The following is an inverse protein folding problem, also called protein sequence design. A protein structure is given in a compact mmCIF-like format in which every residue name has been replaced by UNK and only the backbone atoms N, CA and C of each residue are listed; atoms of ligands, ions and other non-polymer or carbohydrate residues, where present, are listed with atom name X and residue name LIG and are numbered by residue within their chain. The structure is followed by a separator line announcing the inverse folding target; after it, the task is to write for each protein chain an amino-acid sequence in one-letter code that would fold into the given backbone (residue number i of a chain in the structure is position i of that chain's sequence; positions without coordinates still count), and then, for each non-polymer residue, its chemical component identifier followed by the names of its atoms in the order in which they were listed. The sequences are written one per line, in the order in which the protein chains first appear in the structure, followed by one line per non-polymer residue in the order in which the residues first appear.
data_IF_389529584377
#
_entry.id   IF_389529584377
#
_cell.length_a   1.000
_cell.length_b   1.000
_cell.length_c   1.000
_cell.angle_alpha   90.00
_cell.angle_beta   90.00
_cell.angle_gamma   90.00
#
_symmetry.space_group_name_H-M   'P 1'
#
loop_
_entity.id
_entity.type
_entity.pdbx_description
1 polymer ?
#
# COMPACT_ATOMS: atom_id res chain seq x y z
N UNK A 1 -23.84 1.17 7.63
CA UNK A 1 -23.95 1.63 6.56
C UNK A 1 -23.21 3.41 7.21
N UNK A 2 -22.73 3.94 5.93
CA UNK A 2 -21.89 5.22 6.11
C UNK A 2 -23.12 5.97 6.35
N UNK A 3 -22.46 7.76 7.46
CA UNK A 3 -23.76 8.69 7.33
C UNK A 3 -23.61 9.44 5.71
N UNK A 4 -24.71 10.39 5.65
CA UNK A 4 -24.76 11.34 4.91
C UNK A 4 -23.78 11.93 4.66
N UNK A 5 -22.77 12.71 5.63
CA UNK A 5 -21.93 13.28 5.39
C UNK A 5 -20.76 12.66 4.84
N UNK A 6 -20.23 11.24 5.14
CA UNK A 6 -19.26 10.77 4.62
C UNK A 6 -19.32 10.69 3.36
N UNK A 7 -21.03 10.29 2.80
CA UNK A 7 -21.10 9.93 1.83
C UNK A 7 -21.22 11.12 0.58
N UNK A 8 -21.64 12.53 1.05
CA UNK A 8 -21.46 13.31 -0.05
C UNK A 8 -20.12 13.61 0.15
N UNK A 9 -19.15 13.12 0.97
CA UNK A 9 -17.84 13.73 0.43
C UNK A 9 -17.07 12.88 -0.08
N UNK A 10 -17.49 11.68 0.00
CA UNK A 10 -16.56 10.67 -0.89
C UNK A 10 -17.39 10.75 -2.29
N UNK A 11 -18.08 11.28 -2.47
CA UNK A 11 -19.20 11.06 -4.22
C UNK A 11 -18.40 11.77 -4.73
N UNK A 12 -17.92 10.88 -6.29
CA UNK A 12 -16.82 11.74 -6.89
C UNK A 12 -17.10 13.22 -7.91
N UNK A 13 -16.24 14.60 -6.78
CA UNK A 13 -16.51 15.67 -7.49
C UNK A 13 -15.22 15.90 -8.36
N UNK A 14 -14.31 15.24 -8.58
CA UNK A 14 -13.08 15.62 -10.05
C UNK A 14 -13.46 14.92 -10.93
N UNK A 15 -12.93 15.50 -11.56
CA UNK A 15 -12.97 15.31 -13.61
C UNK A 15 -11.86 14.90 -14.30
N UNK A 16 -10.69 14.66 -13.47
CA UNK A 16 -9.61 15.14 -13.86
C UNK A 16 -9.35 13.24 -13.84
N UNK A 17 -8.47 12.45 -15.07
CA UNK A 17 -8.40 11.64 -15.44
C UNK A 17 -6.91 11.80 -14.46
N UNK A 18 -6.61 10.50 -13.86
CA UNK A 18 -5.15 10.14 -13.61
C UNK A 18 -4.09 10.35 -14.25
N UNK A 19 -2.51 11.41 -13.97
CA UNK A 19 -1.73 11.18 -14.67
C UNK A 19 -0.57 10.50 -14.67
N UNK A 20 0.14 9.98 -15.26
CA UNK A 20 1.11 9.47 -14.91
C UNK A 20 2.70 10.27 -15.64
N UNK A 21 3.80 10.47 -14.33
CA UNK A 21 4.75 11.10 -14.74
C UNK A 21 6.09 9.94 -14.35
N UNK A 22 7.02 10.47 -14.89
CA UNK A 22 8.66 9.37 -14.29
C UNK A 22 9.29 10.52 -13.47
N UNK A 23 9.65 10.25 -12.23
CA UNK A 23 10.83 11.04 -11.51
C UNK A 23 12.43 10.03 -11.35
N UNK A 24 13.14 10.95 -12.19
CA UNK A 24 14.53 10.27 -12.23
C UNK A 24 14.98 9.91 -10.76
N UNK A 25 15.73 8.42 -10.67
CA UNK A 25 16.12 8.16 -9.69
C UNK A 25 18.00 8.94 -9.69
N UNK A 26 17.92 9.86 -9.32
CA UNK A 26 19.28 10.48 -9.07
C UNK A 26 20.52 9.68 -9.06
N UNK A 27 20.02 8.56 -7.85
CA UNK A 27 21.46 8.39 -7.41
C UNK A 27 21.55 6.89 -8.35
N UNK A 28 21.03 6.33 -9.25
CA UNK A 28 21.12 4.95 -10.27
C UNK A 28 22.16 5.08 -11.42
N UNK A 29 22.89 4.58 -11.59
CA UNK A 29 23.60 4.72 -13.50
C UNK A 29 22.24 4.68 -14.12
N UNK A 30 22.88 5.45 -15.48
CA UNK A 30 21.36 5.49 -16.71
C UNK A 30 20.29 6.41 -16.20
N UNK A 31 20.05 6.98 -14.84
CA UNK A 31 18.74 7.67 -14.21
C UNK A 31 17.22 6.98 -14.11
N UNK A 32 17.39 5.77 -13.94
CA UNK A 32 16.33 5.09 -14.50
C UNK A 32 14.90 5.58 -13.63
N UNK A 33 13.65 6.17 -14.30
CA UNK A 33 12.85 6.44 -14.33
C UNK A 33 11.53 5.65 -13.19
N UNK A 34 11.45 6.40 -11.61
CA UNK A 34 10.31 6.16 -11.58
C UNK A 34 8.92 6.91 -12.07
N UNK A 35 8.05 5.37 -12.38
CA UNK A 35 6.24 5.75 -12.59
C UNK A 35 5.98 6.04 -11.44
N UNK A 36 5.16 7.68 -11.61
CA UNK A 36 4.30 7.86 -10.27
C UNK A 36 2.64 8.48 -11.05
N UNK A 37 1.52 7.75 -10.29
CA UNK A 37 0.63 7.96 -11.04
C UNK A 37 -0.19 9.04 -9.84
N UNK A 38 -0.37 10.27 -10.61
CA UNK A 38 -1.12 11.02 -9.51
C UNK A 38 -2.54 10.91 -9.84
N UNK A 39 -2.89 10.24 -8.82
CA UNK A 39 -4.33 10.65 -8.51
C UNK A 39 -5.12 11.22 -7.76
N UNK A 40 -4.82 12.56 -7.30
CA UNK A 40 -4.87 13.98 -6.97
C UNK A 40 -5.92 14.20 -7.60
N UNK A 41 -7.02 15.27 -7.22
CA UNK A 41 -8.42 15.36 -8.33
C UNK A 41 -9.11 14.61 -9.25
N UNK A 42 -8.81 12.96 -8.86
CA UNK A 42 -9.34 12.08 -9.46
C UNK A 42 -10.89 11.59 -8.88
N UNK A 43 -11.64 10.69 -9.39
CA UNK A 43 -13.06 10.56 -9.12
C UNK A 43 -12.46 9.26 -8.14
N UNK A 44 -11.57 8.33 -7.83
CA UNK A 44 -10.86 7.51 -6.97
C UNK A 44 -10.10 8.03 -5.83
N UNK A 45 -9.78 9.50 -5.91
CA UNK A 45 -8.55 9.64 -4.23
C UNK A 45 -9.59 9.91 -3.56
N UNK A 46 -10.66 10.35 -3.16
CA UNK A 46 -11.21 10.26 -1.72
C UNK A 46 -11.78 9.28 -1.34
N UNK A 47 -12.60 8.23 -2.09
CA UNK A 47 -12.43 7.04 -2.15
C UNK A 47 -11.30 5.87 -1.42
N UNK A 48 -10.24 6.21 -1.96
CA UNK A 48 -8.72 5.62 -1.89
C UNK A 48 -8.24 6.25 -0.25
N UNK A 49 -8.36 7.81 -0.29
CA UNK A 49 -8.17 7.93 1.19
C UNK A 49 -9.15 7.65 2.22
N UNK A 50 -9.91 7.85 1.91
CA UNK A 50 -10.92 7.10 2.79
C UNK A 50 -10.78 5.38 3.47
N UNK A 51 -10.49 4.82 2.43
CA UNK A 51 -10.78 3.16 2.47
C UNK A 51 -8.82 3.09 3.01
N UNK A 52 -8.09 3.87 2.94
CA UNK A 52 -6.78 4.11 4.04
C UNK A 52 -6.94 4.14 4.92
N UNK A 53 -7.65 5.20 5.78
CA UNK A 53 -7.97 5.36 7.14
C UNK A 53 -8.75 4.12 7.73
N UNK A 54 -9.51 3.60 6.78
CA UNK A 54 -10.07 2.32 7.52
C UNK A 54 -9.72 0.90 7.22
N UNK A 55 -8.64 1.05 6.57
CA UNK A 55 -7.86 -0.11 6.89
C UNK A 55 -6.45 -0.19 7.78
N UNK A 56 -6.34 1.75 8.08
CA UNK A 56 -5.36 1.43 9.46
C UNK A 56 -5.07 0.84 10.42
N UNK A 57 -6.63 0.36 11.24
CA UNK A 57 -6.65 -0.58 12.07
C UNK A 57 -6.13 -2.37 11.72
N UNK A 58 -6.51 -2.98 10.45
CA UNK A 58 -6.19 -4.03 10.09
C UNK A 58 -4.41 -4.01 10.09
N UNK A 59 -4.06 -2.78 9.05
CA UNK A 59 -2.47 -2.42 8.90
C UNK A 59 -1.89 -3.01 10.46
N UNK A 60 -2.42 -1.76 11.24
CA UNK A 60 -1.45 -1.87 13.08
C UNK A 60 -1.66 -3.59 13.90
N UNK A 61 -2.84 -3.82 13.14
CA UNK A 61 -2.68 -5.45 13.91
C UNK A 61 -1.67 -6.84 13.25
N UNK A 62 -1.66 -6.37 11.61
CA UNK A 62 -1.10 -7.02 11.00
C UNK A 62 0.71 -6.13 10.99
N UNK A 63 1.04 -5.02 10.59
CA UNK A 63 2.48 -4.85 10.22
C UNK A 63 2.84 -4.72 11.77
N UNK A 64 2.86 -5.32 12.86
CA UNK A 64 3.25 -5.12 13.95
C UNK A 64 5.20 -4.57 14.36
N UNK A 65 6.32 -5.05 13.12
CA UNK A 65 7.67 -4.99 13.06
C UNK A 65 7.66 -3.62 12.45
N UNK A 66 6.65 -2.98 11.41
CA UNK A 66 6.59 -1.84 10.73
C UNK A 66 7.06 -0.56 11.84
N UNK A 67 8.35 0.20 11.57
CA UNK A 67 8.85 1.24 12.46
C UNK A 67 7.91 2.38 11.97
N UNK A 68 7.75 3.24 12.47
CA UNK A 68 7.27 4.09 12.14
C UNK A 68 8.83 5.75 11.05
N UNK A 69 9.59 5.81 11.95
CA UNK A 69 11.12 6.54 11.20
C UNK A 69 12.55 5.42 11.56
N UNK A 70 12.96 6.05 11.37
CA UNK A 70 14.73 5.62 11.77
C UNK A 70 15.24 5.88 12.76
N UNK A 71 14.81 6.70 13.70
CA UNK A 71 15.36 7.01 15.13
C UNK A 71 14.48 5.86 16.06
N UNK A 72 13.64 5.69 15.69
CA UNK A 72 12.87 4.55 16.73
C UNK A 72 14.01 3.15 16.21
N UNK A 73 14.41 2.44 14.83
CA UNK A 73 15.18 1.77 14.70
C UNK A 73 16.03 2.14 15.05
N UNK A 74 16.99 3.09 15.44
CA UNK A 74 18.51 3.19 15.94
C UNK A 74 18.41 2.95 17.56
N UNK A 75 17.18 3.70 17.70
CA UNK A 75 16.87 2.93 19.28
C UNK A 75 16.91 1.97 19.74
N UNK A 76 16.31 1.09 19.20
CA UNK A 76 16.04 -0.21 19.38
C UNK A 76 17.60 -1.11 18.58
N UNK A 77 18.60 -0.61 17.94
CA UNK A 77 19.53 -1.06 18.18
C UNK A 77 20.64 -0.95 18.53
N UNK A 78 20.75 0.39 19.94
CA UNK A 78 21.53 0.54 21.07
C UNK A 78 21.13 -0.17 21.82
N UNK A 79 20.34 -1.09 21.93
CA UNK A 79 19.26 -1.92 23.00
C UNK A 79 19.73 -3.01 22.89
N UNK A 80 19.68 -3.60 21.65
CA UNK A 80 20.29 -4.92 21.12
C UNK A 80 21.40 -4.82 21.27
N UNK A 81 21.79 -6.72 22.39
CA UNK A 81 23.31 -7.38 22.61
C UNK A 81 23.42 -8.08 20.81
N UNK A 82 23.93 -7.60 20.38
CA UNK A 82 24.98 -8.19 18.68
C UNK A 82 26.17 -8.82 19.02
N UNK A 83 26.53 -9.19 19.99
CA UNK A 83 27.87 -9.81 20.59
C UNK A 83 27.40 -11.56 19.52
N UNK A 84 28.26 -11.55 19.13
CA UNK A 84 28.35 -13.22 17.91
C UNK A 84 27.11 -13.00 16.94
N UNK A 85 26.38 -11.67 16.74
CA UNK A 85 25.62 -11.71 15.76
C UNK A 85 26.29 -11.28 14.17
N UNK A 86 25.19 -11.50 13.59
CA UNK A 86 25.48 -10.77 11.95
C UNK A 86 24.41 -10.03 11.45
N UNK A 87 24.61 -8.90 11.06
CA UNK A 87 23.26 -8.82 10.38
C UNK A 87 22.64 -8.73 8.83
N UNK A 88 21.65 -9.17 8.96
CA UNK A 88 21.27 -9.52 7.28
C UNK A 88 19.92 -8.41 6.61
N UNK A 89 20.37 -7.93 5.58
CA UNK A 89 19.50 -6.71 4.90
C UNK A 89 19.05 -7.22 3.77
N UNK A 90 17.46 -6.97 3.03
CA UNK A 90 17.01 -7.41 2.38
C UNK A 90 16.29 -6.62 1.97
N UNK A 91 16.54 -6.03 0.70
CA UNK A 91 15.40 -5.38 -0.40
C UNK A 91 14.69 -5.86 -1.30
N UNK A 92 12.99 -5.04 -0.88
CA UNK A 92 12.15 -6.04 -1.66
C UNK A 92 12.22 -4.86 -3.34
N UNK A 93 12.63 -5.43 -4.38
CA UNK A 93 12.62 -5.04 -5.10
C UNK A 93 10.84 -4.50 -5.91
N UNK A 94 11.18 -3.16 -6.78
CA UNK A 94 9.66 -3.04 -6.83
C UNK A 94 8.30 -2.92 -6.56
N UNK A 95 8.37 -3.09 -4.86
CA UNK A 95 7.03 -3.15 -4.20
C UNK A 95 5.90 -3.03 -4.49
N UNK A 96 5.43 -2.26 -4.61
CA UNK A 96 4.06 -1.90 -4.77
C UNK A 96 3.40 -2.20 -6.39
N UNK A 97 4.21 -2.39 -7.28
CA UNK A 97 4.25 -3.23 -8.51
C UNK A 97 4.53 -4.62 -8.64
N UNK A 98 4.42 -4.79 -7.46
CA UNK A 98 4.40 -6.73 -6.94
C UNK A 98 3.83 -7.08 -6.09
N UNK A 99 3.07 -6.29 -5.77
CA UNK A 99 1.98 -6.54 -4.02
C UNK A 99 0.73 -7.50 -4.96
N UNK A 100 0.85 -8.61 -4.88
CA UNK A 100 -0.78 -9.28 -5.59
C UNK A 100 -1.90 -8.48 -5.07
N UNK A 101 -2.85 -7.76 -5.91
CA UNK A 101 -3.77 -6.78 -5.16
C UNK A 101 -5.04 -7.62 -4.59
N UNK A 102 -5.63 -8.35 -5.68
CA UNK A 102 -6.85 -9.37 -5.00
C UNK A 102 -5.88 -10.09 -3.88
N UNK A 103 -5.25 -10.57 -3.66
CA UNK A 103 -4.55 -11.01 -2.51
C UNK A 103 -4.61 -10.34 -0.88
N UNK A 104 -4.10 -9.34 -1.64
CA UNK A 104 -3.76 -8.48 -0.29
C UNK A 104 -5.83 -7.64 -0.27
N UNK A 105 -6.23 -7.64 -0.71
CA UNK A 105 -7.53 -7.53 -0.54
C UNK A 105 -8.38 -8.22 0.28
N UNK A 106 -8.11 -9.70 0.06
CA UNK A 106 -8.73 -10.54 0.68
C UNK A 106 -8.15 -10.83 2.32
N UNK A 107 -6.93 -10.80 2.17
CA UNK A 107 -6.28 -10.53 3.65
C UNK A 107 -7.24 -9.51 4.49
N UNK A 108 -7.15 -8.29 3.83
CA UNK A 108 -7.84 -7.41 4.72
C UNK A 108 -9.30 -8.00 4.77
N UNK A 109 -10.10 -8.87 3.91
CA UNK A 109 -11.32 -8.60 4.31
C UNK A 109 -11.53 -10.08 5.22
N UNK A 110 -10.29 -10.35 5.65
CA UNK A 110 -10.29 -11.84 6.77
C UNK A 110 -10.74 -11.36 7.76
N UNK A 111 -9.98 -9.73 8.28
CA UNK A 111 -10.26 -8.82 9.21
C UNK A 111 -11.69 -8.50 9.83
N UNK A 112 -12.81 -9.16 9.45
CA UNK A 112 -14.29 -8.36 9.20
C UNK A 112 -14.67 -7.56 10.54
N UNK A 113 -14.15 -8.38 11.62
CA UNK A 113 -14.30 -7.75 13.31
C UNK A 113 -13.99 -6.30 13.04
N UNK A 114 -13.25 -6.00 12.43
CA UNK A 114 -12.67 -4.39 12.56
C UNK A 114 -12.82 -3.48 11.51
N UNK A 115 -13.68 -4.01 10.85
CA UNK A 115 -13.93 -3.68 9.52
C UNK A 115 -15.36 -2.84 9.63
N UNK A 116 -15.24 -1.27 9.42
CA UNK A 116 -16.80 -0.58 9.60
C UNK A 116 -17.59 -0.87 8.26
N UNK A 117 -17.90 -1.38 7.73
CA UNK A 117 -18.73 -1.95 6.87
C UNK A 117 -18.36 -3.60 6.41
N UNK A 118 -19.39 -4.09 5.50
CA UNK A 118 -19.36 -5.65 5.32
C UNK A 118 -18.44 -5.72 4.06
N UNK A 119 -17.89 -6.96 4.37
CA UNK A 119 -16.96 -7.51 3.39
C UNK A 119 -16.84 -7.28 2.22
N UNK A 120 -18.02 -7.62 1.49
CA UNK A 120 -18.01 -7.32 0.30
C UNK A 120 -18.41 -5.68 -0.62
N UNK A 121 -18.88 -5.31 0.11
CA UNK A 121 -18.62 -3.31 -0.05
C UNK A 121 -17.69 -3.28 -0.03
N UNK A 122 -16.59 -3.76 0.96
CA UNK A 122 -15.29 -2.98 1.12
C UNK A 122 -14.04 -3.71 -0.12
N UNK A 123 -14.75 -4.99 -0.49
CA UNK A 123 -13.98 -5.80 -1.69
C UNK A 123 -14.12 -4.81 -3.52
N UNK A 124 -15.54 -4.59 -3.22
CA UNK A 124 -16.08 -3.65 -4.17
C UNK A 124 -15.35 -2.29 -4.36
N UNK A 125 -15.55 -1.19 -3.08
CA UNK A 125 -14.90 -0.36 -2.86
C UNK A 125 -13.14 -0.40 -3.07
N UNK A 126 -12.47 -0.93 -2.78
CA UNK A 126 -10.81 -1.49 -2.76
C UNK A 126 -10.53 -1.51 -4.25
N UNK A 127 -11.73 -2.37 -4.83
CA UNK A 127 -11.42 -2.65 -6.51
C UNK A 127 -11.62 -1.75 -7.67
N UNK A 128 -12.49 -0.73 -7.50
CA UNK A 128 -12.75 0.64 -7.62
C UNK A 128 -11.59 1.62 -7.67
N UNK A 129 -10.46 1.63 -6.88
CA UNK A 129 -9.90 2.28 -6.17
C UNK A 129 -8.52 1.76 -7.04
N UNK A 130 -8.10 0.36 -7.23
CA UNK A 130 -7.34 -0.07 -7.63
C UNK A 130 -6.58 -1.01 -8.79
N UNK A 131 -7.91 -1.22 -9.05
CA UNK A 131 -8.36 -2.11 -10.53
C UNK A 131 -8.77 -1.90 -11.71
N UNK A 132 -8.48 -1.53 -12.93
CA UNK A 132 -8.59 -1.02 -14.35
C UNK A 132 -8.74 0.39 -14.37
N UNK A 133 -7.51 1.45 -13.36
CA UNK A 133 -7.85 2.48 -13.50
C UNK A 133 -7.52 3.25 -14.85
N UNK A 134 -8.26 4.04 -15.34
CA UNK A 134 -7.72 4.79 -16.84
C UNK A 134 -6.83 5.93 -16.25
N UNK A 135 -5.52 6.16 -16.82
CA UNK A 135 -5.21 6.94 -16.35
C UNK A 135 -4.46 7.54 -17.97
N UNK A 136 -3.85 8.42 -18.05
CA UNK A 136 -3.50 9.52 -18.95
C UNK A 136 -1.59 9.47 -19.07
N UNK A 137 -1.23 9.34 -19.94
CA UNK A 137 0.59 9.34 -20.26
C UNK A 137 0.90 10.13 -21.93
N UNK A 138 1.55 10.87 -21.71
CA UNK A 138 1.87 11.60 -23.56
C UNK A 138 0.25 11.60 -24.27
N UNK A 139 -0.49 11.73 -23.96
CA UNK A 139 -1.85 12.17 -24.35
C UNK A 139 -2.47 10.58 -25.00
N UNK A 140 -2.18 9.50 -24.15
CA UNK A 140 -2.93 8.29 -25.05
C UNK A 140 -3.46 7.83 -23.06
N UNK A 141 -4.08 7.10 -23.60
CA UNK A 141 -5.17 6.46 -22.46
C UNK A 141 -4.77 5.69 -22.33
N UNK A 142 -3.94 4.86 -21.27
CA UNK A 142 -3.98 3.72 -20.52
C UNK A 142 -4.23 3.15 -19.33
N UNK A 143 -4.53 1.71 -19.54
CA UNK A 143 -5.56 1.00 -17.82
C UNK A 143 -4.20 0.12 -17.11
N UNK A 144 -4.27 0.66 -15.94
CA UNK A 144 -3.46 -0.41 -14.94
C UNK A 144 -4.33 -1.14 -14.73
N UNK A 145 -3.91 -2.81 -15.22
CA UNK A 145 -4.78 -3.88 -15.24
C UNK A 145 -4.19 -4.60 -13.92
N UNK A 146 -3.55 -4.04 -13.08
CA UNK A 146 -2.19 -5.15 -12.32
C UNK A 146 -1.72 -4.58 -10.89
N UNK A 147 -1.57 -4.67 -9.43
CA UNK A 147 -0.98 -3.84 -9.17
C UNK A 147 -1.16 -3.03 -8.04
N UNK A 148 -0.50 -2.12 -6.89
CA UNK A 148 -0.55 -0.91 -6.46
C UNK A 148 0.39 0.33 -7.40
N UNK A 149 -0.79 1.44 -7.66
CA UNK A 149 -0.23 2.21 -8.23
C UNK A 149 0.74 3.23 -7.40
N UNK A 150 1.59 3.90 -7.98
CA UNK A 150 2.69 4.39 -6.91
C UNK A 150 1.96 5.82 -6.83
N UNK A 151 1.84 6.47 -6.07
CA UNK A 151 1.21 7.78 -5.74
C UNK A 151 -0.80 7.39 -5.55
N UNK A 152 -1.09 6.20 -5.44
CA UNK A 152 -2.38 5.91 -4.86
C UNK A 152 -2.04 6.05 -3.42
N UNK A 153 -3.32 6.84 -2.90
CA UNK A 153 -3.58 7.03 -1.20
C UNK A 153 -3.23 5.73 -0.50
N UNK A 154 -4.02 4.62 -1.26
CA UNK A 154 -4.02 3.00 -1.12
C UNK A 154 -2.49 1.91 -0.79
N UNK A 155 -1.47 2.63 -1.81
CA UNK A 155 -0.33 2.30 -1.74
C UNK A 155 0.80 1.92 -0.61
N UNK A 156 1.08 2.82 0.37
CA UNK A 156 1.32 2.79 1.62
C UNK A 156 0.60 1.08 2.61
N UNK A 157 -0.42 1.46 2.65
CA UNK A 157 -1.42 0.93 3.62
C UNK A 157 -1.37 -1.03 3.03
N UNK A 158 -1.76 -1.26 1.71
CA UNK A 158 -1.57 -2.68 1.20
C UNK A 158 -0.21 -3.47 0.80
N UNK A 159 0.81 -2.49 1.27
CA UNK A 159 2.20 -2.54 1.12
C UNK A 159 2.64 -3.06 2.61
N UNK A 160 2.46 -2.36 3.71
CA UNK A 160 2.60 -2.93 4.55
C UNK A 160 1.55 -3.82 4.91
N UNK A 161 0.37 -4.38 4.56
CA UNK A 161 -0.11 -5.17 4.97
C UNK A 161 0.23 -6.53 4.26
N UNK A 162 0.43 -6.74 2.76
CA UNK A 162 0.65 -7.72 2.68
C UNK A 162 2.35 -7.97 2.84
N UNK A 163 3.50 -7.08 3.15
CA UNK A 163 4.38 -7.47 3.62
C UNK A 163 4.45 -8.13 5.39
N UNK A 164 3.81 -7.95 5.81
CA UNK A 164 3.39 -8.37 7.12
C UNK A 164 2.75 -9.56 7.46
N UNK A 165 2.00 -9.73 5.89
CA UNK A 165 1.71 -11.47 6.16
C UNK A 165 2.29 -12.33 5.49
N UNK A 166 3.43 -11.79 4.61
CA UNK A 166 4.51 -12.91 4.38
C UNK A 166 5.74 -12.98 5.35
N UNK A 167 5.47 -11.95 5.94
CA UNK A 167 6.56 -12.65 7.39
C UNK A 167 5.58 -13.43 8.33
N UNK A 168 4.36 -13.60 8.55
CA UNK A 168 3.72 -14.38 9.37
C UNK A 168 3.72 -15.84 8.76
N UNK A 169 3.71 -16.22 6.96
CA UNK A 169 3.24 -17.15 6.92
C UNK A 169 4.60 -17.73 5.56
N UNK A 170 5.03 -17.50 4.51
CA UNK A 170 6.02 -17.72 4.31
C UNK A 170 7.69 -17.22 4.66
N UNK A 171 7.83 -16.47 5.12
CA UNK A 171 9.30 -16.11 5.69
C UNK A 171 8.97 -16.18 7.25
N UNK A 172 8.15 -16.63 7.80
CA UNK A 172 7.93 -17.15 9.13
C UNK A 172 9.18 -18.33 9.86
N UNK A 173 8.95 -19.41 8.97
CA UNK A 173 10.26 -20.27 9.64
C UNK A 173 11.76 -19.57 9.48
N UNK A 174 12.19 -18.90 8.22
CA UNK A 174 13.56 -18.22 7.77
C UNK A 174 13.30 -17.46 9.32
N UNK A 175 12.70 -16.24 9.47
CA UNK A 175 12.39 -15.28 10.48
C UNK A 175 12.92 -15.94 12.46
N UNK A 176 12.07 -17.56 12.29
CA UNK A 176 12.36 -18.08 13.47
C UNK A 176 13.02 -18.54 13.57
N UNK A 177 14.12 -19.39 12.21
CA UNK A 177 15.75 -19.90 12.78
C UNK A 177 16.82 -18.48 13.07
N UNK A 178 16.01 -17.41 12.77
CA UNK A 178 17.60 -15.87 12.50
C UNK A 178 17.51 -15.16 13.94
N UNK A 179 16.13 -15.82 15.06
CA UNK A 179 16.16 -14.92 16.17
C UNK A 179 16.47 -15.42 17.19
#
# INVERSE_FOLDING_TARGET
MIDNSTCNNLRPRGSRLPHMYGLPKTHKQRYPLRPILSMITSPYHKVARWLADKFEPVRRRLATYTLKDSFVFADSMNHTNIASKFMVSFDVTSLFTKIPLLETIDIICQHSDILPLPVPEFKQLSLICTKDIQFQFNDIIYKQTDCVAMGSPLGPVLADIFMANLERTKLKGAIDEMT
#
